data_IF_689824543355
#
_entry.id   IF_689824543355
#
_cell.length_a   1.000
_cell.length_b   1.000
_cell.length_c   1.000
_cell.angle_alpha   90.00
_cell.angle_beta   90.00
_cell.angle_gamma   90.00
#
_symmetry.space_group_name_H-M   'P 1'
#
loop_
_entity.id
_entity.type
_entity.pdbx_description
1 polymer ?
#
# COMPACT_ATOMS: atom_id res chain seq x y z
N UNK A 1 -23.71 21.76 22.69
CA UNK A 1 -22.56 22.10 21.28
C UNK A 1 -21.56 22.30 22.15
N UNK A 2 -20.70 21.03 21.30
CA UNK A 2 -19.93 20.22 21.25
C UNK A 2 -18.49 21.20 20.19
N UNK A 3 -18.05 21.44 20.95
CA UNK A 3 -17.31 22.71 20.41
C UNK A 3 -15.87 22.52 19.39
N UNK A 4 -15.79 21.05 18.84
CA UNK A 4 -15.22 20.31 18.15
C UNK A 4 -13.75 20.89 18.26
N UNK A 5 -13.61 20.81 19.40
CA UNK A 5 -12.06 20.71 19.79
C UNK A 5 -11.49 19.44 19.76
N UNK A 6 -10.88 19.02 19.47
CA UNK A 6 -10.43 17.64 19.05
C UNK A 6 -8.93 17.69 20.41
N UNK A 7 -8.94 17.33 21.57
CA UNK A 7 -7.99 17.16 22.44
C UNK A 7 -7.43 15.81 21.82
N UNK A 8 -5.90 15.91 21.43
CA UNK A 8 -4.47 15.39 20.86
C UNK A 8 -3.99 15.77 21.87
N UNK A 9 -3.63 14.27 22.42
CA UNK A 9 -2.90 13.61 23.93
C UNK A 9 -1.39 14.57 23.54
N UNK A 10 -1.03 14.83 24.46
CA UNK A 10 0.38 16.05 24.23
C UNK A 10 1.28 15.28 23.06
N UNK A 11 1.64 13.79 23.91
CA UNK A 11 2.96 12.94 22.80
C UNK A 11 2.40 13.32 21.31
N UNK A 12 1.51 13.11 21.20
CA UNK A 12 1.04 12.87 19.52
C UNK A 12 1.11 13.95 18.93
N UNK A 13 1.00 15.09 19.52
CA UNK A 13 1.10 16.47 18.74
C UNK A 13 2.47 16.92 18.35
N UNK A 14 3.35 16.36 18.95
CA UNK A 14 4.45 16.94 19.18
C UNK A 14 5.46 15.79 18.18
N UNK A 15 4.69 15.00 17.31
CA UNK A 15 5.57 14.23 16.76
C UNK A 15 5.02 15.10 15.37
N UNK A 16 3.25 14.92 15.30
CA UNK A 16 2.61 15.40 14.42
C UNK A 16 3.44 16.79 13.58
N UNK A 17 3.90 17.65 14.60
CA UNK A 17 4.14 19.02 14.23
C UNK A 17 5.30 19.02 13.47
N UNK A 18 6.44 18.15 14.25
CA UNK A 18 7.39 17.62 13.74
C UNK A 18 7.76 17.15 12.45
N UNK A 19 6.72 15.96 12.00
CA UNK A 19 6.58 15.81 10.68
C UNK A 19 5.92 16.44 9.67
N UNK A 20 4.83 17.55 9.91
CA UNK A 20 4.35 18.60 9.42
C UNK A 20 5.69 19.51 8.62
N UNK A 21 6.53 19.86 10.34
CA UNK A 21 7.44 20.70 9.74
C UNK A 21 8.68 20.14 9.23
N UNK A 22 8.95 18.97 9.21
CA UNK A 22 10.13 17.87 8.31
C UNK A 22 9.36 18.39 6.03
N UNK A 23 8.25 17.88 6.60
CA UNK A 23 6.98 18.21 4.96
C UNK A 23 7.40 19.81 4.93
N UNK A 24 7.74 20.61 5.99
CA UNK A 24 7.47 21.82 5.36
C UNK A 24 8.93 22.75 4.74
N UNK A 25 9.67 22.68 5.55
CA UNK A 25 11.14 22.85 5.55
C UNK A 25 11.54 22.57 4.14
N UNK A 26 11.56 20.95 3.68
CA UNK A 26 11.41 20.58 2.54
C UNK A 26 10.97 21.49 1.23
N UNK A 27 9.31 21.31 1.63
CA UNK A 27 9.36 22.15 0.17
C UNK A 27 9.65 24.13 0.50
N UNK A 28 10.04 24.61 1.36
CA UNK A 28 11.50 26.01 1.40
C UNK A 28 12.15 25.97 0.46
N UNK A 29 12.61 24.59 1.26
CA UNK A 29 14.15 24.56 0.25
C UNK A 29 14.01 24.12 -1.17
N UNK A 30 13.17 23.50 -1.77
CA UNK A 30 12.73 23.74 -3.07
C UNK A 30 11.84 24.50 -3.75
N UNK A 31 11.55 25.75 -2.92
CA UNK A 31 11.10 27.35 -3.87
C UNK A 31 12.30 28.12 -3.72
N UNK A 32 13.58 27.98 -2.62
CA UNK A 32 15.01 28.90 -2.83
C UNK A 32 15.64 28.47 -3.70
N UNK A 33 15.45 27.14 -4.85
CA UNK A 33 16.39 26.61 -5.48
C UNK A 33 15.71 27.21 -7.00
N UNK A 34 14.11 27.68 -6.98
CA UNK A 34 14.26 28.15 -7.61
C UNK A 34 13.63 29.90 -8.47
N UNK A 35 14.02 30.64 -7.33
CA UNK A 35 14.37 31.88 -7.60
C UNK A 35 15.18 32.43 -8.28
N UNK A 36 16.07 31.57 -8.68
CA UNK A 36 17.45 31.98 -9.50
C UNK A 36 17.60 31.88 -11.04
N UNK A 37 16.27 31.44 -11.37
CA UNK A 37 16.14 31.67 -13.26
C UNK A 37 14.81 32.29 -13.41
N UNK A 38 14.44 33.32 -14.20
CA UNK A 38 13.69 33.88 -14.90
C UNK A 38 12.40 33.37 -15.94
N UNK A 39 11.55 33.99 -15.06
CA UNK A 39 10.35 34.23 -16.24
C UNK A 39 9.26 33.21 -17.40
N UNK A 40 8.07 34.10 -17.60
CA UNK A 40 6.89 33.76 -18.71
C UNK A 40 6.55 32.58 -18.96
N UNK A 41 5.03 32.68 -18.41
CA UNK A 41 3.96 32.73 -19.60
C UNK A 41 3.48 31.03 -19.21
N UNK A 42 2.36 30.69 -18.18
CA UNK A 42 0.66 30.60 -18.22
C UNK A 42 0.70 29.32 -19.67
N UNK A 43 0.76 28.19 -19.66
CA UNK A 43 0.33 26.95 -19.50
C UNK A 43 0.53 25.30 -19.23
N UNK A 44 1.31 25.52 -17.90
CA UNK A 44 2.31 24.18 -18.08
C UNK A 44 2.08 23.73 -16.69
N UNK A 45 0.80 23.58 -16.03
CA UNK A 45 0.58 23.41 -14.52
C UNK A 45 0.36 21.54 -14.33
N UNK A 46 -0.29 21.06 -15.29
CA UNK A 46 -0.44 19.85 -15.45
C UNK A 46 0.91 18.94 -15.66
N UNK A 47 1.90 19.24 -16.76
CA UNK A 47 2.70 19.13 -17.91
C UNK A 47 4.41 19.18 -16.13
N UNK A 48 3.88 20.30 -15.77
CA UNK A 48 5.23 20.43 -14.44
C UNK A 48 4.39 19.72 -13.30
N UNK A 49 2.99 19.33 -13.44
CA UNK A 49 3.04 17.98 -12.18
C UNK A 49 3.86 16.64 -12.70
N UNK A 50 3.83 16.43 -14.17
CA UNK A 50 4.12 15.31 -14.56
C UNK A 50 5.69 15.57 -14.58
N UNK A 51 6.57 16.56 -15.12
CA UNK A 51 7.67 16.56 -15.36
C UNK A 51 8.29 16.64 -13.37
N UNK A 52 7.31 17.25 -12.41
CA UNK A 52 7.92 17.10 -11.51
C UNK A 52 7.88 15.47 -10.68
N UNK A 53 7.51 14.70 -11.42
CA UNK A 53 7.15 13.08 -11.24
C UNK A 53 8.49 12.86 -12.07
N UNK A 54 9.04 13.20 -12.95
CA UNK A 54 10.38 12.53 -14.16
C UNK A 54 11.48 12.90 -13.48
N UNK A 55 11.53 14.39 -12.41
CA UNK A 55 12.30 15.10 -12.11
C UNK A 55 13.08 14.08 -10.72
N UNK A 56 12.92 13.14 -10.36
CA UNK A 56 12.88 12.30 -8.97
C UNK A 56 13.83 10.87 -9.34
N UNK A 57 13.94 10.95 -10.87
CA UNK A 57 14.31 9.93 -11.11
C UNK A 57 15.73 9.16 -10.34
N UNK A 58 16.88 9.60 -10.32
CA UNK A 58 17.92 8.98 -10.41
C UNK A 58 18.69 8.95 -8.59
N UNK A 59 18.45 9.33 -7.27
CA UNK A 59 18.57 9.46 -6.18
C UNK A 59 17.87 9.47 -4.93
N UNK A 60 16.31 9.31 -5.33
CA UNK A 60 15.09 9.22 -5.19
C UNK A 60 14.35 8.45 -4.56
N UNK A 61 15.24 6.85 -5.13
CA UNK A 61 14.09 5.77 -4.82
C UNK A 61 14.23 5.39 -3.99
N UNK A 62 14.79 5.50 -2.65
CA UNK A 62 14.89 4.63 -1.80
C UNK A 62 13.76 5.70 -0.53
N UNK A 63 13.86 6.46 -0.74
CA UNK A 63 12.64 7.45 0.45
C UNK A 63 11.70 7.70 -0.07
N UNK A 64 11.70 7.51 -1.47
CA UNK A 64 10.10 7.35 -1.84
C UNK A 64 9.81 6.46 -1.91
N UNK A 65 10.27 5.00 -2.08
CA UNK A 65 9.96 3.78 -1.50
C UNK A 65 9.69 3.42 -0.41
N UNK A 66 10.87 4.16 0.95
CA UNK A 66 9.89 4.10 2.40
C UNK A 66 8.97 4.56 2.66
N UNK A 67 8.60 5.61 1.95
CA UNK A 67 7.47 6.48 2.24
C UNK A 67 6.05 5.73 1.84
N UNK A 68 6.21 4.94 0.67
CA UNK A 68 5.20 4.64 -0.21
C UNK A 68 4.76 3.50 0.92
N UNK A 69 5.82 2.49 1.33
CA UNK A 69 5.69 1.18 2.28
C UNK A 69 5.25 1.52 3.58
N UNK A 70 5.73 2.84 4.54
CA UNK A 70 4.89 3.51 5.13
C UNK A 70 3.91 3.49 5.08
N UNK A 71 3.15 4.39 4.48
CA UNK A 71 1.65 4.24 4.06
C UNK A 71 1.36 3.46 3.90
N UNK A 72 1.28 2.35 2.76
CA UNK A 72 0.88 1.07 2.56
C UNK A 72 0.82 0.49 4.04
N UNK A 73 1.94 0.50 5.09
CA UNK A 73 1.80 -0.31 5.94
C UNK A 73 0.54 0.71 7.08
N UNK A 74 0.19 1.77 7.25
CA UNK A 74 -0.59 2.87 7.60
C UNK A 74 -2.01 2.00 7.40
N UNK A 75 -2.91 1.73 5.74
CA UNK A 75 -3.54 1.53 5.22
C UNK A 75 -3.90 -0.04 5.69
N UNK A 76 -2.64 -1.18 5.54
CA UNK A 76 -3.06 -2.93 5.99
C UNK A 76 -3.50 -2.32 7.74
N UNK A 77 -2.78 -1.92 8.61
CA UNK A 77 -2.82 -2.17 10.34
C UNK A 77 -3.78 -1.14 10.60
N UNK A 78 -4.57 -0.04 10.08
CA UNK A 78 -4.84 1.04 10.40
C UNK A 78 -6.42 1.01 9.71
N UNK A 79 -6.97 0.01 8.70
CA UNK A 79 -7.59 0.24 7.45
C UNK A 79 -8.14 1.32 6.75
N UNK A 80 -9.04 1.32 6.25
CA UNK A 80 -9.21 1.90 4.50
C UNK A 80 -9.94 3.24 5.64
N UNK A 81 -10.63 2.96 6.34
CA UNK A 81 -11.45 4.03 7.28
C UNK A 81 -10.19 5.42 8.23
N UNK A 82 -9.33 4.84 8.75
CA UNK A 82 -8.03 5.33 9.23
C UNK A 82 -7.05 5.95 8.39
N UNK A 83 -6.64 5.08 7.24
CA UNK A 83 -5.79 5.54 6.03
C UNK A 83 -7.09 7.00 5.51
N UNK A 84 -8.18 6.79 5.00
CA UNK A 84 -8.95 8.19 4.24
C UNK A 84 -8.92 8.94 5.53
N UNK A 85 -9.25 9.27 6.49
CA UNK A 85 -9.28 10.32 7.73
C UNK A 85 -7.79 10.51 7.47
N UNK A 86 -7.00 10.09 7.76
CA UNK A 86 -5.40 10.75 7.53
C UNK A 86 -5.12 11.65 6.16
N UNK A 87 -5.83 10.84 4.85
CA UNK A 87 -5.68 11.85 3.72
C UNK A 87 -6.02 12.75 3.51
N UNK A 88 -7.73 12.78 3.75
CA UNK A 88 -8.59 13.77 3.77
C UNK A 88 -7.92 15.28 4.69
N UNK A 89 -7.10 14.65 5.87
CA UNK A 89 -6.15 15.64 6.47
C UNK A 89 -5.01 16.24 5.87
N UNK A 90 -4.06 15.51 5.48
CA UNK A 90 -3.34 15.50 4.18
C UNK A 90 -2.96 15.78 3.27
N UNK A 91 -4.61 16.09 2.37
CA UNK A 91 -4.26 16.21 1.37
C UNK A 91 -3.55 16.02 0.10
N UNK A 92 -3.38 15.62 -0.77
CA UNK A 92 -1.73 16.10 -1.79
C UNK A 92 -0.56 15.18 -1.23
N UNK A 93 -0.36 15.19 -0.01
CA UNK A 93 0.45 14.43 0.47
C UNK A 93 0.68 12.76 0.70
N UNK A 94 -0.21 12.36 0.74
CA UNK A 94 -0.73 10.77 0.82
C UNK A 94 -1.54 10.54 -0.76
N UNK A 95 -0.92 9.20 -1.14
CA UNK A 95 -1.41 8.65 -2.44
C UNK A 95 -3.17 8.22 -2.80
N UNK A 96 -3.56 7.90 -3.48
CA UNK A 96 -5.43 7.79 -3.92
C UNK A 96 -5.52 6.32 -3.30
N UNK A 97 -6.25 5.74 -2.87
CA UNK A 97 -7.03 4.42 -2.34
C UNK A 97 -6.24 3.31 -3.49
N UNK A 98 -6.82 3.81 -4.87
CA UNK A 98 -6.77 3.00 -6.06
C UNK A 98 -5.32 2.84 -6.03
N UNK A 99 -4.45 3.84 -6.02
CA UNK A 99 -2.97 3.78 -5.86
C UNK A 99 -1.89 2.83 -5.08
N UNK A 100 -2.81 2.83 -4.08
CA UNK A 100 -2.52 1.79 -2.47
C UNK A 100 -3.18 0.53 -3.38
N UNK A 101 -3.81 0.12 -3.23
CA UNK A 101 -4.68 -1.29 -3.97
C UNK A 101 -4.01 -1.97 -4.60
N UNK A 102 -3.06 -0.85 -6.09
CA UNK A 102 -2.73 -1.29 -6.99
C UNK A 102 -1.33 -1.46 -6.79
N UNK A 103 -0.71 -0.96 -5.89
CA UNK A 103 0.78 -0.97 -5.02
C UNK A 103 0.63 -1.93 -4.40
N UNK A 104 0.26 -2.28 -3.56
CA UNK A 104 -0.18 -4.04 -2.69
C UNK A 104 -0.56 -5.14 -3.21
N UNK A 105 -1.08 -5.14 -4.13
CA UNK A 105 -1.38 -5.85 -5.63
C UNK A 105 -0.43 -6.11 -6.02
N UNK A 106 0.57 -5.24 -6.67
CA UNK A 106 1.81 -5.19 -7.17
C UNK A 106 2.83 -6.28 -6.39
N UNK A 107 3.05 -5.59 -5.13
CA UNK A 107 4.11 -5.76 -3.99
C UNK A 107 3.73 -7.78 -3.75
N UNK A 108 2.59 -8.42 -4.39
CA UNK A 108 2.47 -9.63 -4.06
C UNK A 108 1.23 -9.77 -2.65
N UNK A 109 0.61 -8.65 -2.64
CA UNK A 109 -0.33 -9.19 -1.69
C UNK A 109 -1.54 -10.15 -1.60
N UNK A 110 -1.68 -10.65 -3.59
CA UNK A 110 -2.69 -11.33 -3.39
C UNK A 110 -2.38 -12.74 -3.24
N UNK A 111 -2.48 -13.75 -2.41
CA UNK A 111 -2.10 -15.13 -2.16
C UNK A 111 -3.04 -15.80 -3.01
N UNK A 112 -2.63 -16.60 -3.71
CA UNK A 112 -3.46 -17.61 -4.40
C UNK A 112 -3.77 -19.01 -3.61
N UNK A 113 -5.34 -19.04 -3.65
CA UNK A 113 -5.41 -21.13 -3.44
C UNK A 113 -3.61 -22.01 -3.87
N UNK A 114 -3.87 -22.51 -2.87
CA UNK A 114 -3.01 -23.69 -2.98
C UNK A 114 -1.86 -23.21 -3.37
N UNK A 115 -1.61 -22.13 -3.06
CA UNK A 115 0.13 -21.45 -3.27
C UNK A 115 1.02 -21.11 -2.05
N UNK A 116 1.46 -21.99 -1.48
CA UNK A 116 2.83 -21.69 -0.25
C UNK A 116 4.10 -20.90 -1.07
N UNK A 117 4.52 -19.65 0.21
CA UNK A 117 5.25 -18.77 -0.07
C UNK A 117 6.52 -19.29 0.86
N UNK A 118 6.98 -20.40 0.68
CA UNK A 118 7.78 -20.87 2.16
C UNK A 118 9.41 -20.63 1.77
N UNK A 119 9.47 -20.15 0.31
CA UNK A 119 10.97 -19.21 0.01
C UNK A 119 11.10 -18.26 0.78
N UNK A 120 9.98 -17.20 0.76
CA UNK A 120 10.17 -15.72 1.92
C UNK A 120 10.19 -16.45 3.17
N UNK A 121 9.46 -17.43 3.83
CA UNK A 121 9.41 -17.80 5.25
C UNK A 121 10.95 -18.11 5.50
N UNK A 122 11.35 -19.28 4.65
CA UNK A 122 12.67 -19.59 4.67
C UNK A 122 13.56 -18.45 4.59
N UNK A 123 13.57 -17.54 4.15
CA UNK A 123 14.48 -16.00 3.73
C UNK A 123 14.63 -15.23 5.33
N UNK A 124 13.21 -14.94 5.68
CA UNK A 124 13.12 -14.39 7.21
C UNK A 124 13.49 -15.18 8.14
N UNK A 125 13.45 -16.48 8.15
CA UNK A 125 13.84 -17.25 9.33
C UNK A 125 15.58 -17.27 9.42
N UNK A 126 16.17 -17.17 8.25
CA UNK A 126 17.73 -17.30 8.12
C UNK A 126 17.83 -15.73 8.59
N UNK A 127 17.45 -14.49 7.92
CA UNK A 127 17.54 -13.53 7.90
C UNK A 127 17.62 -13.10 9.65
N UNK A 128 16.33 -13.56 10.14
CA UNK A 128 16.13 -13.19 11.78
C UNK A 128 17.05 -14.12 12.55
N UNK A 129 17.85 -15.13 12.24
CA UNK A 129 18.95 -16.56 12.86
C UNK A 129 18.04 -16.88 13.65
N UNK A 130 16.52 -17.55 13.47
CA UNK A 130 15.66 -18.44 14.03
C UNK A 130 16.18 -19.49 13.64
N UNK A 131 16.73 -20.85 14.80
CA UNK A 131 16.78 -21.65 14.55
C UNK A 131 15.53 -22.70 15.00
N UNK A 132 14.14 -22.20 15.00
CA UNK A 132 13.02 -23.29 15.15
C UNK A 132 12.30 -22.26 14.17
N UNK A 133 11.06 -23.22 13.42
CA UNK A 133 10.14 -22.48 13.04
C UNK A 133 8.92 -23.32 13.38
N UNK A 134 8.02 -23.29 13.75
CA UNK A 134 7.04 -23.65 14.08
C UNK A 134 5.43 -23.56 13.40
N UNK A 135 4.80 -24.53 12.42
CA UNK A 135 3.41 -23.84 12.04
C UNK A 135 2.37 -24.82 12.45
N UNK A 136 1.41 -23.64 12.77
CA UNK A 136 0.15 -24.99 13.13
C UNK A 136 -0.94 -24.48 12.08
N UNK A 137 -1.89 -25.02 11.53
CA UNK A 137 -2.87 -25.27 11.05
C UNK A 137 -3.67 -25.12 11.85
N UNK A 138 -5.00 -24.15 11.30
CA UNK A 138 -6.37 -24.06 12.12
C UNK A 138 -7.79 -23.88 10.79
N UNK A 139 -8.60 -24.51 11.07
CA UNK A 139 -9.60 -24.30 10.21
C UNK A 139 -10.55 -23.23 10.67
N UNK A 140 -10.58 -22.17 10.20
CA UNK A 140 -11.87 -21.09 10.35
C UNK A 140 -12.61 -21.31 9.92
N UNK A 141 -14.00 -21.16 10.31
CA UNK A 141 -15.24 -21.01 9.89
C UNK A 141 -15.39 -20.52 8.37
N UNK A 142 -15.37 -20.25 7.10
CA UNK A 142 -15.58 -19.19 6.28
C UNK A 142 -16.97 -19.53 5.93
N UNK A 143 -17.54 -18.52 5.71
CA UNK A 143 -18.88 -18.07 5.22
C UNK A 143 -18.77 -18.10 3.52
N UNK A 144 -19.43 -19.21 2.94
CA UNK A 144 -19.57 -19.25 1.29
C UNK A 144 -19.71 -18.26 0.74
N UNK A 145 -18.87 -17.90 -0.01
CA UNK A 145 -19.35 -16.65 -1.34
C UNK A 145 -18.63 -17.19 -2.76
N UNK A 146 -19.05 -17.71 -3.23
CA UNK A 146 -18.69 -16.92 -4.78
C UNK A 146 -18.59 -15.75 -5.32
N UNK A 147 -17.43 -15.46 -5.64
CA UNK A 147 -16.74 -14.88 -6.23
C UNK A 147 -15.88 -15.19 -7.57
N UNK A 148 -16.23 -14.27 -9.11
CA UNK A 148 -15.51 -14.33 -10.06
C UNK A 148 -14.49 -13.16 -10.05
N UNK A 149 -13.15 -14.29 -10.11
CA UNK A 149 -11.61 -13.58 -10.29
C UNK A 149 -11.66 -13.23 -11.80
N UNK A 150 -12.10 -11.72 -12.18
CA UNK A 150 -11.35 -11.48 -13.81
C UNK A 150 -10.25 -11.69 -14.16
N UNK A 151 -9.14 -11.45 -13.22
CA UNK A 151 -7.26 -11.83 -14.25
C UNK A 151 -7.36 -12.99 -14.19
N UNK A 152 -7.56 -13.74 -13.35
CA UNK A 152 -7.69 -15.38 -13.45
C UNK A 152 -8.63 -15.91 -14.33
N UNK A 153 -9.83 -15.36 -14.40
CA UNK A 153 -10.95 -16.22 -15.33
C UNK A 153 -11.61 -17.50 -14.52
N UNK A 154 -11.51 -17.19 -12.71
CA UNK A 154 -11.94 -18.29 -12.43
C UNK A 154 -13.14 -18.03 -11.24
N UNK A 155 -13.80 -18.86 -10.97
CA UNK A 155 -14.79 -18.80 -9.91
C UNK A 155 -13.83 -19.46 -8.79
N UNK A 156 -14.03 -18.09 -7.84
CA UNK A 156 -13.32 -18.65 -6.45
C UNK A 156 -14.69 -19.31 -5.42
N UNK A 157 -14.32 -19.60 -3.89
CA UNK A 157 -15.66 -20.01 -3.41
C UNK A 157 -15.89 -21.15 -2.89
N UNK A 158 -15.44 -22.31 -4.11
CA UNK A 158 -15.94 -23.81 -3.92
C UNK A 158 -15.05 -23.89 -3.42
N UNK A 159 -15.08 -25.83 -2.97
CA UNK A 159 -14.33 -26.83 -2.52
C UNK A 159 -13.73 -27.21 -3.64
N UNK A 160 -12.13 -26.96 -3.73
CA UNK A 160 -11.32 -27.71 -5.04
C UNK A 160 -10.86 -28.81 -4.66
N UNK A 161 -10.63 -29.51 -5.46
CA UNK A 161 -9.89 -31.09 -4.85
C UNK A 161 -8.96 -30.98 -5.08
N UNK A 162 -8.53 -31.90 -3.83
CA UNK A 162 -7.14 -32.07 -3.46
C UNK A 162 -6.37 -32.84 -3.99
N UNK A 163 -4.70 -32.50 -4.35
CA UNK A 163 -3.66 -33.27 -4.90
C UNK A 163 -3.14 -33.16 -3.74
N UNK A 164 -2.95 -34.64 -2.98
CA UNK A 164 -2.17 -34.75 -1.89
C UNK A 164 -2.05 -34.19 -0.36
N UNK A 165 -2.92 -33.31 -0.43
CA UNK A 165 -3.93 -32.63 0.91
C UNK A 165 -4.33 -31.08 0.30
N UNK A 166 -3.60 -30.97 -0.60
CA UNK A 166 -3.11 -29.42 -1.19
C UNK A 166 -4.38 -29.29 -2.25
N UNK A 167 -5.43 -28.44 -1.90
CA UNK A 167 -6.09 -27.60 -3.04
C UNK A 167 -5.53 -27.09 -4.34
N UNK A 168 -5.76 -27.83 -5.38
CA UNK A 168 -5.72 -27.87 -6.90
C UNK A 168 -6.01 -26.22 -7.43
N UNK A 169 -5.15 -25.75 -7.54
CA UNK A 169 -5.40 -23.39 -7.67
C UNK A 169 -5.80 -23.58 -9.38
N UNK A 170 -7.19 -22.59 -9.09
CA UNK A 170 -7.77 -22.36 -10.54
C UNK A 170 -8.63 -23.13 -11.45
N UNK A 171 -9.06 -24.53 -9.91
CA UNK A 171 -9.35 -25.74 -10.73
C UNK A 171 -11.23 -25.05 -11.48
N UNK A 172 -12.31 -24.05 -10.76
CA UNK A 172 -13.22 -23.68 -12.19
C UNK A 172 -12.61 -22.65 -12.85
N UNK A 173 -12.31 -22.98 -13.62
CA UNK A 173 -11.64 -22.16 -14.93
C UNK A 173 -13.24 -21.47 -15.88
N UNK A 174 -13.17 -20.35 -16.13
CA UNK A 174 -15.22 -20.15 -17.16
C UNK A 174 -14.11 -19.94 -18.34
N UNK A 175 -14.69 -21.15 -19.08
CA UNK A 175 -15.03 -20.45 -20.86
C UNK A 175 -16.18 -19.30 -21.21
N UNK A 176 -15.35 -18.54 -21.78
CA UNK A 176 -16.40 -17.72 -22.73
C UNK A 176 -17.99 -18.13 -22.71
N UNK A 177 -18.69 -17.47 -22.62
CA UNK A 177 -20.03 -17.49 -22.26
C UNK A 177 -20.66 -18.10 -23.83
N UNK A 178 -20.60 -19.14 -24.45
CA UNK A 178 -21.58 -19.69 -25.52
C UNK A 178 -23.01 -19.69 -24.98
#
# INVERSE_FOLDING_TARGET
MDDGTVIVKPGLRIDLDRFIEALRTKSIHSQISKSTTASSDNDSSLSNTLAKFNMFEENSNSFLKDFINNIATLYIMGGRNTYEFVRLNLSGAVPSITSIDSFISKAGGKIMEGEFRYDTLQHLQTSNNYQLAVCSEDCTGVIQKIVYDAPTNTLIGFSTPLDRGIPVPQYFQTDSYE
#
